data_IF_259398285925
#
_entry.id   IF_259398285925
#
_cell.length_a   1.000
_cell.length_b   1.000
_cell.length_c   1.000
_cell.angle_alpha   90.00
_cell.angle_beta   90.00
_cell.angle_gamma   90.00
#
_symmetry.space_group_name_H-M   'P 1'
#
loop_
_entity.id
_entity.type
_entity.pdbx_description
1 polymer ?
#
# COMPACT_ATOMS: atom_id res chain seq x y z
N UNK A 1 -83.83 35.81 -32.76
CA UNK A 1 -83.21 34.53 -32.35
C UNK A 1 -81.89 34.83 -33.42
N UNK A 2 -80.93 35.18 -33.71
CA UNK A 2 -79.71 34.89 -34.47
C UNK A 2 -78.00 34.35 -33.84
N UNK A 3 -78.12 32.69 -33.69
CA UNK A 3 -77.31 32.23 -33.26
C UNK A 3 -76.35 32.34 -34.18
N UNK A 4 -75.36 33.35 -33.83
CA UNK A 4 -74.09 33.41 -34.46
C UNK A 4 -72.82 31.93 -33.91
N UNK A 5 -72.84 30.99 -34.96
CA UNK A 5 -71.94 29.60 -34.97
C UNK A 5 -70.97 30.03 -34.90
N UNK A 6 -69.56 30.51 -33.96
CA UNK A 6 -68.14 30.94 -34.72
C UNK A 6 -67.72 29.37 -34.26
N UNK A 7 -67.15 28.70 -35.43
CA UNK A 7 -66.53 27.98 -35.83
C UNK A 7 -64.96 28.11 -35.70
N UNK A 8 -64.26 27.58 -34.87
CA UNK A 8 -63.21 27.95 -34.49
C UNK A 8 -62.44 26.90 -34.91
N UNK A 9 -61.40 26.72 -35.79
CA UNK A 9 -60.45 25.69 -36.52
C UNK A 9 -59.35 25.30 -35.88
N UNK A 10 -59.90 24.22 -34.92
CA UNK A 10 -58.54 23.37 -33.97
C UNK A 10 -57.77 22.58 -35.06
N UNK A 11 -56.79 23.11 -35.52
CA UNK A 11 -55.24 22.62 -36.19
C UNK A 11 -54.67 21.38 -35.38
N UNK A 12 -55.47 20.22 -36.60
CA UNK A 12 -55.20 18.87 -36.85
C UNK A 12 -53.47 18.50 -36.52
N UNK A 13 -52.65 18.94 -35.60
CA UNK A 13 -51.39 18.71 -35.72
C UNK A 13 -50.95 17.11 -36.19
N UNK A 14 -50.95 16.82 -37.53
CA UNK A 14 -50.84 15.29 -37.75
C UNK A 14 -49.57 14.80 -37.26
N UNK A 15 -49.71 13.62 -36.53
CA UNK A 15 -48.21 13.44 -35.70
C UNK A 15 -47.91 12.42 -36.99
N UNK A 16 -46.37 12.92 -37.43
CA UNK A 16 -45.97 12.16 -38.47
C UNK A 16 -45.27 10.72 -37.71
N UNK A 17 -45.83 9.97 -37.85
CA UNK A 17 -45.69 8.59 -37.36
C UNK A 17 -44.50 7.75 -37.81
N UNK A 18 -44.30 8.05 -39.11
CA UNK A 18 -42.68 7.56 -39.79
C UNK A 18 -41.76 8.22 -39.10
N UNK A 19 -41.92 9.89 -38.92
CA UNK A 19 -40.68 10.67 -38.62
C UNK A 19 -40.77 10.37 -37.11
N UNK A 20 -41.87 10.01 -35.86
CA UNK A 20 -41.34 9.82 -34.56
C UNK A 20 -40.96 8.21 -34.61
N UNK A 21 -41.25 6.96 -35.68
CA UNK A 21 -41.17 5.68 -35.74
C UNK A 21 -39.60 5.84 -35.99
N UNK A 22 -39.09 6.76 -36.98
CA UNK A 22 -37.51 6.79 -37.18
C UNK A 22 -36.85 7.81 -35.70
N UNK A 23 -36.99 8.37 -35.73
CA UNK A 23 -37.03 8.88 -33.97
C UNK A 23 -36.81 7.57 -33.01
N UNK A 24 -37.66 6.79 -32.64
CA UNK A 24 -37.57 5.50 -31.47
C UNK A 24 -36.74 4.54 -32.47
N UNK A 25 -36.50 4.42 -33.29
CA UNK A 25 -35.44 3.39 -33.77
C UNK A 25 -33.77 3.97 -33.54
N UNK A 26 -33.39 5.36 -33.80
CA UNK A 26 -32.58 5.78 -33.66
C UNK A 26 -31.86 5.74 -32.32
N UNK A 27 -32.97 6.32 -30.99
CA UNK A 27 -33.26 5.92 -29.79
C UNK A 27 -32.54 4.81 -29.65
N UNK A 28 -33.38 3.99 -29.99
CA UNK A 28 -33.63 2.64 -29.68
C UNK A 28 -31.61 1.71 -30.21
N UNK A 29 -31.20 2.17 -30.85
CA UNK A 29 -29.74 2.16 -31.19
C UNK A 29 -29.06 2.36 -30.84
N UNK A 30 -29.24 3.68 -30.08
CA UNK A 30 -27.97 4.69 -29.60
C UNK A 30 -28.36 4.38 -28.03
N UNK A 31 -29.01 3.84 -27.18
CA UNK A 31 -29.71 3.15 -25.78
C UNK A 31 -28.39 2.66 -25.42
N UNK A 32 -28.27 1.15 -26.14
CA UNK A 32 -27.18 0.08 -25.86
C UNK A 32 -25.84 0.34 -25.70
N UNK A 33 -25.22 1.74 -26.74
CA UNK A 33 -24.05 2.37 -26.60
C UNK A 33 -24.10 2.99 -25.39
N UNK A 34 -24.97 4.40 -25.51
CA UNK A 34 -24.87 5.14 -24.26
C UNK A 34 -24.78 3.87 -22.99
N UNK A 35 -25.54 2.97 -22.68
CA UNK A 35 -25.77 1.61 -21.61
C UNK A 35 -24.02 1.53 -21.34
N UNK A 36 -23.78 1.02 -22.72
CA UNK A 36 -22.15 0.45 -22.54
C UNK A 36 -21.33 1.66 -22.05
N UNK A 37 -21.45 2.90 -22.48
CA UNK A 37 -20.60 3.89 -22.28
C UNK A 37 -20.34 4.13 -20.34
N UNK A 38 -21.98 4.43 -20.29
CA UNK A 38 -22.19 4.80 -18.74
C UNK A 38 -21.72 3.72 -18.07
N UNK A 39 -21.45 2.02 -18.55
CA UNK A 39 -21.20 0.84 -17.59
C UNK A 39 -19.71 1.07 -17.91
N UNK A 40 -19.27 1.24 -18.43
CA UNK A 40 -17.46 1.36 -18.85
C UNK A 40 -16.74 2.80 -17.99
N UNK A 41 -17.81 3.71 -18.23
CA UNK A 41 -17.28 4.98 -17.14
C UNK A 41 -17.29 4.59 -16.20
N UNK A 42 -18.39 4.21 -15.11
CA UNK A 42 -18.67 3.77 -14.62
C UNK A 42 -17.58 2.77 -13.74
N UNK A 43 -17.42 2.12 -14.07
CA UNK A 43 -16.22 0.85 -14.21
C UNK A 43 -14.77 1.40 -14.12
N UNK A 44 -14.47 1.88 -15.05
CA UNK A 44 -13.32 2.99 -15.04
C UNK A 44 -13.08 3.85 -13.83
N UNK A 45 -14.08 4.59 -13.48
CA UNK A 45 -13.96 5.64 -12.31
C UNK A 45 -14.13 4.75 -10.96
N UNK A 46 -15.00 3.79 -10.86
CA UNK A 46 -14.92 2.87 -9.47
C UNK A 46 -12.99 2.41 -9.47
N UNK A 47 -12.83 1.88 -10.46
CA UNK A 47 -11.38 1.13 -11.09
C UNK A 47 -10.41 2.22 -10.67
N UNK A 48 -10.50 3.64 -10.66
CA UNK A 48 -9.53 4.20 -10.89
C UNK A 48 -9.45 4.97 -8.27
N UNK A 49 -10.40 4.54 -8.20
CA UNK A 49 -10.73 4.45 -6.67
C UNK A 49 -9.98 3.53 -6.26
N UNK A 50 -10.63 2.39 -6.61
CA UNK A 50 -9.92 0.90 -5.97
C UNK A 50 -8.25 0.98 -6.15
N UNK A 51 -7.41 1.87 -7.05
CA UNK A 51 -5.83 1.84 -7.02
C UNK A 51 -5.27 3.01 -6.14
N UNK A 52 -6.06 4.02 -5.10
CA UNK A 52 -5.91 4.60 -4.00
C UNK A 52 -4.92 4.01 -3.35
N UNK A 53 -3.89 4.38 -3.11
CA UNK A 53 -3.03 3.94 -1.63
C UNK A 53 -3.60 4.77 -0.40
N UNK A 54 -3.55 4.41 0.90
CA UNK A 54 -4.17 5.41 1.98
C UNK A 54 -3.39 6.54 2.37
N UNK A 55 -1.82 6.56 1.74
CA UNK A 55 -1.00 7.33 2.10
C UNK A 55 -0.31 7.05 0.20
N UNK A 56 0.07 8.42 -0.33
CA UNK A 56 0.85 8.56 -1.33
C UNK A 56 1.88 8.66 -1.38
N UNK A 57 2.15 7.19 -1.29
CA UNK A 57 4.14 6.71 -1.17
C UNK A 57 4.61 6.92 -2.39
N UNK A 58 5.66 7.41 -2.46
CA UNK A 58 6.44 8.21 -4.16
C UNK A 58 7.69 7.06 -3.65
N UNK A 59 8.31 5.64 -5.04
CA UNK A 59 9.50 5.41 -4.58
C UNK A 59 10.36 6.16 -5.24
N UNK A 60 9.92 7.69 -6.54
CA UNK A 60 10.69 8.55 -7.04
C UNK A 60 11.71 9.11 -6.54
N UNK A 61 11.21 9.65 -5.01
CA UNK A 61 11.81 9.84 -3.99
C UNK A 61 12.99 9.60 -3.40
N UNK A 62 12.35 8.46 -2.65
CA UNK A 62 13.23 7.53 -1.38
C UNK A 62 14.30 6.76 -2.18
N UNK A 63 13.99 6.29 -3.47
CA UNK A 63 14.68 5.23 -4.16
C UNK A 63 15.47 6.01 -6.00
N UNK A 64 14.22 7.25 -5.97
CA UNK A 64 15.24 7.59 -7.30
C UNK A 64 16.01 8.87 -6.95
N UNK A 65 15.65 9.64 -6.52
CA UNK A 65 16.58 11.20 -6.14
C UNK A 65 17.46 9.97 -4.48
N UNK A 66 16.63 9.92 -3.61
CA UNK A 66 17.78 10.05 -2.33
C UNK A 66 18.27 8.86 -2.33
N UNK A 67 18.31 7.67 -3.33
CA UNK A 67 19.76 6.80 -3.80
C UNK A 67 19.61 6.06 -2.10
N UNK A 68 18.22 5.53 -1.62
CA UNK A 68 18.03 4.67 -0.88
C UNK A 68 17.32 2.84 -1.53
N UNK A 69 18.38 2.42 -0.47
CA UNK A 69 18.57 0.61 -0.81
C UNK A 69 16.90 0.06 -0.90
N UNK A 70 16.55 -0.59 -1.26
CA UNK A 70 15.99 -1.18 -1.79
C UNK A 70 15.31 -1.82 -0.36
N UNK A 71 16.32 -2.84 -0.11
CA UNK A 71 15.97 -3.59 1.51
C UNK A 71 15.92 -2.89 2.52
N UNK A 72 16.45 -1.58 2.95
CA UNK A 72 16.25 -0.50 3.64
C UNK A 72 14.63 -0.32 4.27
N UNK A 73 13.41 -0.45 2.91
CA UNK A 73 12.39 -0.66 3.73
C UNK A 73 12.10 -1.81 3.71
N UNK A 74 12.76 -2.88 2.50
CA UNK A 74 11.81 -4.35 2.29
C UNK A 74 12.81 -5.12 2.87
N UNK A 75 12.76 -4.86 4.49
CA UNK A 75 13.79 -5.53 4.82
C UNK A 75 13.97 -7.17 4.49
N UNK A 76 13.09 -7.80 4.29
CA UNK A 76 13.41 -9.51 3.80
C UNK A 76 13.45 -9.77 2.80
N UNK A 77 13.20 -9.26 1.82
CA UNK A 77 12.87 -9.58 0.42
C UNK A 77 14.31 -10.08 0.27
N UNK A 78 15.65 -10.03 0.43
CA UNK A 78 16.82 -11.07 0.38
C UNK A 78 16.57 -11.84 1.25
N UNK A 79 16.45 -12.16 1.96
CA UNK A 79 16.52 -13.26 3.18
C UNK A 79 15.41 -14.51 3.41
N UNK A 80 14.17 -13.66 3.57
CA UNK A 80 13.05 -14.38 3.30
C UNK A 80 11.87 -14.69 2.24
N UNK A 81 11.02 -15.37 2.20
CA UNK A 81 10.13 -15.91 1.66
C UNK A 81 9.22 -14.60 0.90
N UNK A 82 8.98 -13.89 1.76
CA UNK A 82 8.35 -12.36 1.74
C UNK A 82 8.99 -11.30 1.71
N UNK A 83 9.18 -10.32 1.00
CA UNK A 83 9.85 -9.01 0.87
C UNK A 83 8.73 -8.02 2.17
N UNK A 84 7.93 -8.27 2.19
CA UNK A 84 6.64 -7.59 3.16
C UNK A 84 6.96 -6.00 3.05
N UNK A 85 5.74 -5.50 3.44
CA UNK A 85 5.59 -4.22 3.78
C UNK A 85 6.44 -3.37 5.03
N UNK A 86 7.25 -2.20 4.71
CA UNK A 86 7.96 -2.04 5.74
C UNK A 86 6.97 -1.85 6.93
N UNK A 87 7.46 -2.09 8.06
CA UNK A 87 6.90 -1.69 9.25
C UNK A 87 6.48 0.20 9.70
N UNK A 88 5.68 0.55 10.23
CA UNK A 88 5.49 1.82 10.82
C UNK A 88 6.86 2.86 10.85
N UNK A 89 7.47 1.91 12.16
CA UNK A 89 9.43 2.12 12.93
C UNK A 89 10.27 2.80 11.52
N UNK A 90 10.19 2.28 10.19
CA UNK A 90 11.15 2.92 8.98
C UNK A 90 10.23 4.24 8.60
N UNK A 91 9.58 4.11 8.59
CA UNK A 91 8.70 5.71 8.41
C UNK A 91 9.12 6.59 9.58
N UNK A 92 8.94 6.67 10.96
CA UNK A 92 8.71 7.32 12.00
C UNK A 92 10.71 7.88 12.34
N UNK A 93 11.61 7.31 11.88
CA UNK A 93 12.85 7.80 12.04
C UNK A 93 13.01 8.69 11.17
N UNK A 94 12.58 9.03 9.75
CA UNK A 94 12.87 10.19 9.29
C UNK A 94 11.62 11.26 9.13
N UNK A 95 10.77 10.69 8.98
CA UNK A 95 9.64 11.69 9.29
C UNK A 95 9.07 12.09 10.56
N UNK A 96 9.26 11.23 11.41
CA UNK A 96 8.90 11.85 13.05
C UNK A 96 9.80 11.97 13.46
N UNK A 97 11.04 11.30 13.89
CA UNK A 97 11.63 11.97 14.50
C UNK A 97 12.54 12.85 14.05
N UNK A 98 12.82 12.97 13.22
CA UNK A 98 13.39 13.46 11.92
C UNK A 98 12.82 15.14 11.41
N UNK A 99 11.77 14.81 11.47
CA UNK A 99 10.54 15.68 10.90
C UNK A 99 11.00 16.20 9.55
N UNK A 100 11.15 15.45 8.64
CA UNK A 100 11.38 15.44 7.05
C UNK A 100 10.01 15.79 6.24
N UNK A 101 9.77 16.73 6.25
CA UNK A 101 8.59 17.34 5.53
C UNK A 101 7.45 17.18 6.62
N UNK A 102 7.65 17.13 7.59
CA UNK A 102 6.53 17.55 8.41
C UNK A 102 5.22 17.83 7.62
N UNK A 103 5.64 18.96 7.13
CA UNK A 103 4.46 20.23 7.02
C UNK A 103 3.90 19.32 5.63
N UNK A 104 4.06 18.31 4.70
CA UNK A 104 3.42 17.67 3.50
C UNK A 104 1.77 17.20 3.64
N UNK A 105 0.93 17.29 3.50
CA UNK A 105 -0.58 16.53 3.85
C UNK A 105 -0.21 14.77 3.59
N UNK A 106 0.76 14.68 3.08
CA UNK A 106 1.07 12.90 3.25
C UNK A 106 1.46 12.66 4.44
N UNK A 107 2.57 13.67 5.01
CA UNK A 107 3.28 12.97 6.03
C UNK A 107 2.62 13.65 7.07
N UNK A 108 1.68 14.31 7.16
CA UNK A 108 0.46 14.49 8.24
C UNK A 108 -0.32 13.31 8.39
N UNK A 109 -0.82 12.59 7.37
CA UNK A 109 -1.73 11.31 6.89
C UNK A 109 -0.87 10.44 7.99
N UNK A 110 0.51 10.40 7.76
CA UNK A 110 1.66 9.44 8.30
C UNK A 110 1.63 9.42 9.52
N UNK A 111 1.82 11.07 10.32
CA UNK A 111 2.01 11.20 11.76
C UNK A 111 0.73 10.78 11.95
N UNK A 112 -0.36 11.39 11.67
CA UNK A 112 -1.84 10.91 12.12
C UNK A 112 -2.16 9.59 12.33
N UNK A 113 -1.53 9.09 11.74
CA UNK A 113 -1.83 7.03 11.40
C UNK A 113 -0.94 6.97 12.78
N UNK A 114 -0.11 7.24 12.90
CA UNK A 114 1.02 7.34 14.20
C UNK A 114 0.44 7.11 15.62
N UNK A 115 0.73 8.69 15.47
CA UNK A 115 0.15 9.40 16.90
C UNK A 115 -1.29 8.52 17.45
N UNK A 116 -2.18 8.32 16.36
CA UNK A 116 -3.75 7.85 16.42
C UNK A 116 -4.35 8.90 16.95
N UNK A 117 -5.93 8.53 17.55
CA UNK A 117 -6.90 9.38 18.07
C UNK A 117 -6.57 9.71 19.66
N UNK A 118 -6.25 11.02 20.68
CA UNK A 118 -5.89 11.13 21.76
C UNK A 118 -7.42 10.30 22.28
N UNK A 119 -7.55 9.35 23.48
CA UNK A 119 -8.65 9.08 24.06
C UNK A 119 -8.49 9.87 25.27
N UNK A 120 -7.90 10.40 25.52
CA UNK A 120 -7.29 11.29 27.16
C UNK A 120 -6.33 11.04 28.02
N UNK A 121 -6.04 12.05 29.12
CA UNK A 121 -5.55 12.17 29.95
C UNK A 121 -5.17 11.49 31.14
N UNK A 122 -3.68 10.18 31.07
CA UNK A 122 -4.20 9.73 32.39
C UNK A 122 -3.23 10.03 33.63
N UNK A 123 -3.75 9.80 34.73
CA UNK A 123 -3.59 10.06 35.85
C UNK A 123 -1.88 9.40 36.24
N UNK A 124 -0.74 10.31 37.05
CA UNK A 124 0.54 10.18 36.71
C UNK A 124 0.84 8.82 37.32
N UNK A 125 0.35 8.07 38.05
CA UNK A 125 0.31 7.13 38.80
C UNK A 125 0.57 5.62 38.04
N UNK A 126 -0.30 5.86 36.83
CA UNK A 126 -0.34 5.03 35.61
C UNK A 126 0.44 4.85 34.89
N UNK A 127 1.87 5.44 34.84
CA UNK A 127 3.36 5.33 35.04
C UNK A 127 3.95 3.82 35.69
N UNK A 128 4.13 4.24 37.09
CA UNK A 128 4.47 2.97 37.84
C UNK A 128 3.86 1.47 37.17
N UNK A 129 2.41 1.70 37.03
CA UNK A 129 1.67 0.43 36.92
C UNK A 129 1.97 -0.28 35.68
N UNK A 130 2.15 0.42 34.24
CA UNK A 130 2.46 0.49 33.00
C UNK A 130 4.29 -0.23 33.04
N UNK A 131 5.12 0.07 34.00
CA UNK A 131 6.19 -0.43 34.24
C UNK A 131 6.56 -1.62 34.72
N UNK A 132 5.70 -1.99 35.53
CA UNK A 132 5.59 -3.52 35.93
C UNK A 132 4.21 -3.94 34.90
N UNK A 133 4.33 -3.55 33.82
CA UNK A 133 3.36 -4.69 32.77
C UNK A 133 1.58 -4.75 32.93
N UNK A 134 0.89 -3.72 33.86
CA UNK A 134 -0.17 -3.82 34.52
C UNK A 134 -0.82 -2.72 34.01
N UNK A 135 -2.21 -3.19 33.63
CA UNK A 135 -3.26 -2.16 33.00
C UNK A 135 -4.03 -1.33 33.78
N UNK A 136 -3.97 -0.09 34.61
CA UNK A 136 -4.85 0.32 35.15
C UNK A 136 -6.66 0.63 34.88
N UNK A 137 -7.35 0.49 35.96
CA UNK A 137 -8.57 0.59 35.53
C UNK A 137 -9.10 1.67 34.80
N UNK A 138 -8.44 3.15 35.06
CA UNK A 138 -8.19 4.28 34.26
C UNK A 138 -8.24 4.01 32.54
N UNK A 139 -6.82 3.10 32.03
CA UNK A 139 -7.65 2.98 30.95
C UNK A 139 -8.65 2.30 30.26
N UNK A 140 -9.13 1.22 31.21
CA UNK A 140 -10.05 0.07 31.09
C UNK A 140 -11.45 1.07 30.88
N UNK A 141 -11.66 2.44 32.10
CA UNK A 141 -13.13 3.35 31.92
C UNK A 141 -12.71 4.28 30.66
N UNK A 142 -11.49 4.99 30.22
CA UNK A 142 -11.51 5.95 29.27
C UNK A 142 -11.82 4.87 27.20
N UNK A 143 -11.06 3.39 27.40
CA UNK A 143 -11.73 2.70 26.50
C UNK A 143 -13.13 2.83 26.16
N UNK A 144 -13.48 2.14 27.51
CA UNK A 144 -14.99 2.03 27.26
C UNK A 144 -16.08 3.19 26.67
N UNK A 145 -15.68 4.33 27.87
CA UNK A 145 -16.29 5.69 27.10
C UNK A 145 -15.81 5.89 25.76
N UNK A 146 -15.11 5.47 25.07
CA UNK A 146 -14.64 5.65 23.43
C UNK A 146 -15.08 4.22 22.59
N UNK A 147 -16.01 3.31 23.53
CA UNK A 147 -16.78 2.65 22.39
C UNK A 147 -16.53 1.40 22.39
N UNK A 148 -14.99 1.22 23.15
CA UNK A 148 -13.97 0.00 23.19
C UNK A 148 -13.53 -0.49 24.34
N UNK A 149 -13.40 -2.04 24.36
CA UNK A 149 -13.13 -3.01 26.06
C UNK A 149 -11.27 -3.87 24.98
N UNK A 150 -10.88 -3.60 26.67
CA UNK A 150 -10.07 -4.80 26.70
C UNK A 150 -10.53 -6.33 26.99
N UNK A 151 -9.86 -7.22 26.10
CA UNK A 151 -9.67 -8.51 26.64
C UNK A 151 -9.13 -8.77 28.25
N UNK A 152 -9.11 -10.01 28.59
CA UNK A 152 -8.43 -10.31 29.87
C UNK A 152 -6.66 -10.93 28.93
N UNK A 153 -7.02 -10.74 28.24
CA UNK A 153 -5.21 -11.52 26.83
C UNK A 153 -4.92 -10.01 26.45
N UNK A 154 -5.22 -9.03 26.39
CA UNK A 154 -4.03 -8.16 26.73
C UNK A 154 -2.59 -7.70 27.13
N UNK A 155 -1.81 -7.55 26.68
CA UNK A 155 -0.09 -7.11 27.47
C UNK A 155 -0.63 -5.88 27.13
N UNK A 156 0.85 -5.61 28.40
CA UNK A 156 1.40 -4.11 28.07
C UNK A 156 3.06 -4.80 27.56
N UNK A 157 3.25 -3.69 25.97
CA UNK A 157 4.74 -3.91 26.15
C UNK A 157 5.36 -2.40 26.17
N UNK A 158 6.34 -2.51 26.69
CA UNK A 158 7.14 -1.22 27.51
C UNK A 158 8.28 -1.04 25.30
N UNK A 159 7.76 0.27 25.45
CA UNK A 159 8.98 0.69 23.93
C UNK A 159 9.99 1.32 24.16
N UNK A 160 9.58 2.46 25.19
CA UNK A 160 10.69 2.94 25.68
C UNK A 160 10.42 3.86 26.73
N UNK A 161 11.27 4.64 27.22
CA UNK A 161 10.94 5.55 28.83
C UNK A 161 9.87 6.40 28.99
N UNK A 162 9.60 6.47 27.50
CA UNK A 162 8.19 7.61 27.56
C UNK A 162 7.25 6.88 26.85
N UNK A 163 7.30 5.66 26.16
CA UNK A 163 6.02 5.16 25.39
C UNK A 163 6.20 3.54 26.13
N UNK A 164 4.75 3.15 26.35
CA UNK A 164 4.02 1.88 26.38
C UNK A 164 3.60 1.53 24.94
N UNK A 165 2.91 0.33 25.18
CA UNK A 165 1.69 -0.21 23.58
C UNK A 165 0.97 -0.96 24.34
N UNK A 166 -0.57 -1.31 24.51
CA UNK A 166 -1.35 -2.15 24.87
C UNK A 166 -2.01 -3.01 23.79
N UNK A 167 -1.38 -4.02 23.91
CA UNK A 167 -1.79 -4.81 22.59
C UNK A 167 -3.01 -5.97 22.87
N UNK A 168 -3.98 -5.91 22.71
CA UNK A 168 -5.22 -6.81 22.50
C UNK A 168 -5.25 -7.24 20.73
N UNK A 169 -4.94 -8.41 20.91
CA UNK A 169 -5.15 -8.85 19.54
C UNK A 169 -4.33 -8.33 18.12
N UNK A 170 -5.22 -7.81 17.62
CA UNK A 170 -4.85 -6.86 16.35
C UNK A 170 -5.01 -5.12 16.58
N UNK A 171 -5.85 -5.35 18.00
CA UNK A 171 -5.83 -3.78 18.33
C UNK A 171 -4.97 -3.39 19.14
N UNK A 172 -4.41 -1.81 19.39
CA UNK A 172 -3.43 -1.33 19.57
C UNK A 172 -3.49 -0.02 20.38
N UNK A 173 -3.42 0.12 21.80
CA UNK A 173 -3.03 1.78 22.19
C UNK A 173 -1.69 2.03 22.50
N UNK A 174 -1.50 3.19 22.49
CA UNK A 174 0.03 3.95 22.96
C UNK A 174 -0.45 4.71 23.94
N UNK A 175 0.43 4.63 25.09
CA UNK A 175 0.19 5.67 26.18
C UNK A 175 1.64 6.26 26.10
N UNK A 176 1.86 7.26 25.82
CA UNK A 176 2.64 8.27 25.60
C UNK A 176 3.14 9.79 26.93
N UNK A 177 4.50 9.57 27.66
CA UNK A 177 4.07 10.71 28.31
C UNK A 177 4.95 11.69 27.39
N UNK A 178 4.10 12.97 27.46
CA UNK A 178 4.54 14.01 26.44
C UNK A 178 3.91 15.52 27.82
N UNK A 179 5.19 16.38 28.16
CA UNK A 179 4.98 17.58 29.23
C UNK A 179 5.08 17.14 30.12
N UNK A 180 5.23 16.18 30.43
CA UNK A 180 4.98 15.50 31.96
C UNK A 180 3.65 14.83 32.17
N UNK A 181 2.72 14.97 31.20
CA UNK A 181 1.59 13.74 31.43
C UNK A 181 1.18 12.82 30.25
N UNK A 182 0.69 11.80 30.85
CA UNK A 182 0.44 10.72 30.33
C UNK A 182 -0.61 10.60 29.49
N UNK A 183 -0.87 10.54 28.44
CA UNK A 183 -1.70 10.82 27.11
C UNK A 183 -2.09 9.28 26.66
N UNK A 184 -3.36 8.13 26.85
CA UNK A 184 -3.71 7.53 26.26
C UNK A 184 -4.25 7.86 24.75
N UNK A 185 -3.66 6.93 23.68
CA UNK A 185 -3.87 7.18 22.55
C UNK A 185 -4.75 6.04 21.83
N UNK A 186 -5.66 6.03 20.87
CA UNK A 186 -6.13 4.77 20.30
C UNK A 186 -5.58 4.69 19.00
N UNK A 187 -4.29 3.51 18.62
CA UNK A 187 -3.98 3.49 17.80
C UNK A 187 -4.42 2.88 16.53
N UNK A 188 -4.18 3.00 15.34
CA UNK A 188 -4.56 2.68 13.97
C UNK A 188 -4.22 1.07 14.22
N UNK A 189 -4.20 0.09 13.66
CA UNK A 189 -3.31 -0.90 13.27
C UNK A 189 -1.66 -0.74 13.28
N UNK A 190 -0.66 -1.59 14.21
CA UNK A 190 0.76 -0.77 13.53
C UNK A 190 1.10 -1.05 12.32
N UNK A 191 0.55 -1.17 11.42
CA UNK A 191 0.65 -1.04 9.89
C UNK A 191 -0.44 -0.10 9.06
N UNK A 192 0.26 0.49 7.96
CA UNK A 192 -0.54 1.31 6.95
C UNK A 192 -1.46 -0.11 6.24
N UNK A 193 -2.85 0.08 6.53
CA UNK A 193 -3.19 -1.28 4.89
C UNK A 193 -3.38 -1.04 4.02
N UNK A 194 -2.22 -1.65 3.65
CA UNK A 194 -1.69 -1.04 1.55
C UNK A 194 -2.43 -1.77 1.07
N UNK A 195 -2.38 -0.93 -0.05
CA UNK A 195 -3.24 -1.87 -1.25
C UNK A 195 -2.40 -2.77 -1.98
N UNK A 196 -2.29 -3.41 -1.92
CA UNK A 196 -1.25 -4.92 -2.41
C UNK A 196 -1.45 -4.84 -4.11
N UNK A 197 -0.45 -4.50 -4.61
CA UNK A 197 -0.60 -4.77 -6.13
C UNK A 197 -0.13 -5.43 -7.02
N UNK A 198 1.14 -6.53 -6.72
CA UNK A 198 1.67 -8.01 -6.74
C UNK A 198 0.37 -8.69 -5.80
N UNK A 199 -0.51 -9.61 -6.86
CA UNK A 199 -1.04 -10.88 -6.36
C UNK A 199 -0.62 -12.12 -6.83
N UNK A 200 0.20 -12.48 -6.40
CA UNK A 200 0.42 -14.22 -7.11
C UNK A 200 -1.30 -15.00 -6.23
N UNK A 201 -1.97 -15.36 -7.55
CA UNK A 201 -3.38 -16.11 -6.98
C UNK A 201 -3.06 -17.11 -6.03
N UNK A 202 -3.80 -17.18 -4.87
CA UNK A 202 -3.65 -18.24 -3.93
C UNK A 202 -4.73 -19.57 -4.00
N UNK A 203 -5.34 -19.63 -5.31
CA UNK A 203 -6.19 -20.93 -6.03
C UNK A 203 -5.37 -21.76 -6.33
N UNK A 204 -4.08 -21.26 -6.72
CA UNK A 204 -3.16 -22.68 -7.08
C UNK A 204 -2.27 -23.07 -6.42
N UNK A 205 -2.37 -22.76 -4.69
CA UNK A 205 -1.06 -23.19 -3.61
C UNK A 205 0.07 -22.96 -4.31
N UNK A 206 0.60 -21.66 -5.10
CA UNK A 206 1.75 -21.46 -5.58
C UNK A 206 2.92 -21.21 -4.51
N UNK A 207 4.02 -21.08 -4.56
CA UNK A 207 4.39 -20.60 -3.20
C UNK A 207 5.44 -19.94 -4.24
N UNK A 208 5.52 -18.74 -4.07
CA UNK A 208 6.46 -17.92 -4.14
C UNK A 208 7.86 -17.33 -3.21
N UNK A 209 8.89 -17.15 -3.00
CA UNK A 209 10.18 -16.90 -2.13
C UNK A 209 10.79 -16.01 -2.93
N UNK A 210 11.10 -14.55 -2.16
CA UNK A 210 11.95 -13.84 -2.70
C UNK A 210 13.10 -14.01 -2.48
N UNK A 211 13.56 -14.75 -1.36
CA UNK A 211 15.36 -15.23 -1.25
C UNK A 211 15.82 -16.02 -2.15
N UNK A 212 14.96 -16.77 -2.71
CA UNK A 212 16.05 -17.86 -4.12
C UNK A 212 15.77 -16.88 -4.89
N UNK A 213 15.28 -16.18 -5.43
CA UNK A 213 15.22 -15.10 -6.67
C UNK A 213 16.25 -14.39 -6.71
N UNK A 214 16.36 -13.07 -5.25
CA UNK A 214 17.17 -12.54 -5.27
C UNK A 214 19.00 -13.34 -4.84
N UNK A 215 18.81 -14.18 -4.32
CA UNK A 215 20.07 -14.77 -4.19
C UNK A 215 20.57 -15.43 -5.60
N UNK A 216 19.57 -15.66 -6.35
CA UNK A 216 20.13 -16.61 -8.35
C UNK A 216 20.55 -14.83 -8.78
N UNK A 217 19.94 -13.90 -9.05
CA UNK A 217 19.98 -12.38 -9.75
C UNK A 217 20.99 -11.58 -9.03
N UNK A 218 21.26 -11.81 -7.92
CA UNK A 218 22.20 -10.28 -6.90
C UNK A 218 23.42 -10.65 -7.42
N UNK A 219 24.26 -11.44 -7.43
CA UNK A 219 25.68 -11.81 -7.71
C UNK A 219 25.87 -11.54 -9.52
N UNK A 220 24.65 -12.00 -10.03
CA UNK A 220 25.48 -12.07 -11.72
C UNK A 220 25.12 -10.84 -12.00
N UNK A 221 24.15 -9.90 -11.30
CA UNK A 221 24.02 -8.32 -11.70
C UNK A 221 25.65 -7.70 -11.16
N UNK A 222 25.86 -7.90 -10.28
CA UNK A 222 27.43 -7.52 -9.51
C UNK A 222 28.58 -7.75 -10.42
N UNK A 223 28.39 -9.29 -10.90
CA UNK A 223 29.43 -9.38 -11.50
C UNK A 223 29.26 -8.72 -13.18
N UNK A 224 27.98 -8.73 -13.73
CA UNK A 224 27.83 -8.21 -14.71
C UNK A 224 28.10 -6.26 -14.75
N UNK A 225 28.44 -5.59 -13.42
CA UNK A 225 28.77 -4.12 -13.05
C UNK A 225 29.87 -4.35 -13.13
N UNK A 226 30.91 -5.23 -12.22
CA UNK A 226 31.77 -5.61 -12.43
C UNK A 226 32.81 -5.38 -13.72
N UNK A 227 32.47 -6.28 -14.79
CA UNK A 227 33.14 -6.68 -15.65
C UNK A 227 33.12 -5.70 -16.91
N UNK A 228 31.56 -4.67 -16.62
CA UNK A 228 31.76 -3.72 -17.21
C UNK A 228 32.26 -2.67 -16.62
N UNK A 229 32.64 -2.27 -15.68
CA UNK A 229 33.71 -1.44 -15.02
C UNK A 229 35.07 -2.24 -14.91
N UNK A 230 35.36 -3.08 -15.48
CA UNK A 230 36.83 -3.62 -15.44
C UNK A 230 37.11 -3.52 -13.88
N UNK A 231 36.54 -3.95 -12.89
CA UNK A 231 36.96 -4.29 -11.58
C UNK A 231 37.47 -5.71 -11.29
N UNK A 232 38.60 -6.62 -11.11
CA UNK A 232 38.61 -7.65 -10.83
C UNK A 232 39.04 -8.38 -9.87
N UNK A 233 38.94 -7.36 -8.37
CA UNK A 233 38.64 -7.70 -7.27
C UNK A 233 38.01 -6.72 -6.68
N UNK A 234 36.84 -7.02 -6.31
CA UNK A 234 35.62 -6.36 -5.64
C UNK A 234 35.84 -6.06 -4.02
N UNK A 235 36.59 -6.82 -3.53
CA UNK A 235 37.31 -6.85 -1.95
C UNK A 235 38.41 -5.88 -1.40
N UNK A 236 38.73 -5.64 -2.58
CA UNK A 236 40.20 -4.39 -2.32
C UNK A 236 39.68 -2.92 -2.53
N UNK A 237 38.31 -2.79 -2.93
CA UNK A 237 37.63 -1.65 -3.13
C UNK A 237 37.20 -1.02 -1.41
N UNK A 238 37.11 0.09 -1.30
CA UNK A 238 36.62 0.83 -0.04
C UNK A 238 35.18 0.58 0.15
N UNK A 239 35.00 0.28 1.61
CA UNK A 239 33.81 -0.26 1.98
C UNK A 239 32.06 0.43 1.41
N UNK A 240 32.52 1.42 0.92
CA UNK A 240 31.67 2.81 0.28
C UNK A 240 31.43 2.50 -1.18
N UNK A 241 32.59 1.87 -1.61
CA UNK A 241 32.29 1.96 -3.10
C UNK A 241 31.59 0.55 -3.42
N UNK A 242 32.01 -0.71 -1.90
CA UNK A 242 31.39 -1.84 -1.97
C UNK A 242 29.87 -1.69 -1.98
N UNK A 243 29.29 -0.99 -1.17
CA UNK A 243 28.20 -0.96 -0.67
C UNK A 243 27.15 -0.36 -1.86
N UNK A 244 28.05 0.77 -2.63
CA UNK A 244 26.82 1.20 -3.96
C UNK A 244 27.03 0.24 -4.92
N UNK A 245 28.08 -0.65 -5.46
CA UNK A 245 27.85 -1.42 -6.27
C UNK A 245 27.13 -2.63 -6.00
N UNK A 246 27.20 -2.81 -5.27
CA UNK A 246 25.67 -3.94 -4.21
C UNK A 246 24.68 -3.49 -4.45
N UNK A 247 24.07 -2.29 -4.17
CA UNK A 247 23.22 -1.34 -3.83
C UNK A 247 22.51 -1.53 -5.57
N UNK A 248 22.99 -0.86 -6.67
CA UNK A 248 23.04 -1.10 -8.16
C UNK A 248 22.76 -2.53 -8.55
N UNK A 249 23.48 -3.45 -8.32
CA UNK A 249 23.69 -4.61 -8.54
C UNK A 249 22.09 -5.56 -7.96
N UNK A 250 21.43 -5.01 -6.91
CA UNK A 250 20.24 -5.06 -6.11
C UNK A 250 18.76 -4.28 -6.55
N UNK A 251 19.18 -3.05 -7.25
CA UNK A 251 18.42 -2.71 -8.04
C UNK A 251 17.63 -3.16 -9.15
N UNK A 252 18.75 -3.40 -10.05
CA UNK A 252 19.05 -4.56 -11.35
C UNK A 252 17.80 -5.66 -11.22
N UNK A 253 18.44 -6.77 -9.53
CA UNK A 253 17.89 -7.76 -9.40
C UNK A 253 16.65 -7.58 -9.06
N UNK A 254 15.66 -6.00 -8.53
CA UNK A 254 14.42 -5.94 -8.48
C UNK A 254 13.63 -5.57 -9.32
N UNK A 255 14.50 -5.31 -10.36
CA UNK A 255 13.81 -4.70 -11.74
C UNK A 255 13.37 -5.55 -12.73
N UNK A 256 14.20 -6.80 -12.60
CA UNK A 256 13.81 -8.27 -13.37
C UNK A 256 12.56 -8.11 -13.27
N UNK A 257 11.55 -8.28 -11.89
CA UNK A 257 10.40 -8.71 -12.21
C UNK A 257 9.59 -7.05 -12.00
N UNK A 258 10.15 -6.16 -10.91
CA UNK A 258 9.25 -4.91 -10.95
C UNK A 258 9.54 -4.12 -11.76
N UNK A 259 10.40 -3.99 -12.68
CA UNK A 259 10.67 -2.89 -13.56
C UNK A 259 11.58 -1.51 -12.59
N UNK A 260 10.87 -0.39 -13.13
CA UNK A 260 12.66 0.46 -13.29
C UNK A 260 11.54 1.34 -12.07
N UNK A 261 11.76 0.77 -10.82
CA UNK A 261 10.44 1.21 -9.37
C UNK A 261 10.93 2.45 -9.06
N UNK A 262 12.18 3.06 -9.04
CA UNK A 262 12.92 4.18 -8.96
C UNK A 262 12.32 5.34 -9.59
N UNK A 263 11.44 5.05 -10.81
CA UNK A 263 10.93 6.35 -11.41
C UNK A 263 9.10 6.47 -11.32
N UNK A 264 8.81 5.28 -10.04
CA UNK A 264 7.66 5.06 -9.37
C UNK A 264 6.99 6.35 -9.22
N UNK A 265 6.26 7.14 -9.32
CA UNK A 265 5.84 7.86 -8.32
C UNK A 265 4.35 7.24 -7.32
N UNK A 266 3.43 6.07 -8.15
CA UNK A 266 2.44 5.38 -8.00
C UNK A 266 3.03 3.96 -8.48
N UNK A 267 2.84 2.48 -7.51
CA UNK A 267 3.68 1.40 -7.65
C UNK A 267 2.30 0.87 -8.73
N UNK A 268 3.02 0.23 -9.89
CA UNK A 268 2.28 -0.07 -11.14
C UNK A 268 2.98 -1.10 -11.13
N UNK A 269 2.26 -2.72 -11.62
CA UNK A 269 2.55 -3.98 -12.31
C UNK A 269 2.92 -3.66 -13.34
N UNK A 270 4.61 -3.90 -14.13
CA UNK A 270 5.08 -4.03 -15.17
C UNK A 270 5.15 -5.48 -15.47
N UNK A 271 5.23 -6.70 -14.50
CA UNK A 271 5.45 -8.06 -14.95
C UNK A 271 3.81 -8.72 -14.85
N UNK A 272 3.30 -9.43 -15.66
CA UNK A 272 1.75 -9.99 -15.33
C UNK A 272 2.08 -10.64 -14.17
N UNK A 273 3.40 -11.70 -14.02
CA UNK A 273 3.20 -12.51 -12.71
C UNK A 273 2.09 -13.63 -12.93
N UNK A 274 1.97 -14.30 -13.65
CA UNK A 274 0.70 -14.88 -14.41
C UNK A 274 2.11 -16.33 -14.84
N UNK A 275 1.43 -17.73 -14.44
CA UNK A 275 1.91 -18.81 -14.78
C UNK A 275 2.78 -18.65 -15.98
N UNK A 276 2.51 -18.31 -17.57
CA UNK A 276 3.10 -18.55 -18.68
C UNK A 276 4.66 -17.66 -18.51
N UNK A 277 4.43 -16.83 -17.85
CA UNK A 277 5.61 -15.51 -17.62
C UNK A 277 6.36 -16.20 -16.49
N UNK A 278 6.64 -17.14 -15.53
CA UNK A 278 6.70 -17.61 -14.68
C UNK A 278 7.52 -18.35 -15.44
N UNK A 279 7.23 -19.54 -16.28
CA UNK A 279 7.66 -20.22 -17.01
C UNK A 279 8.97 -20.48 -18.17
N UNK A 280 8.08 -19.32 -18.99
CA UNK A 280 8.90 -18.28 -20.18
C UNK A 280 10.38 -17.97 -19.25
N UNK A 281 10.23 -17.22 -18.10
CA UNK A 281 11.68 -16.98 -17.16
C UNK A 281 12.42 -18.12 -16.84
N UNK A 282 11.66 -19.12 -16.42
CA UNK A 282 12.61 -19.99 -15.64
C UNK A 282 13.53 -20.45 -17.08
N UNK A 283 12.63 -20.75 -18.21
CA UNK A 283 13.50 -21.35 -19.23
C UNK A 283 14.86 -20.52 -19.86
N UNK A 284 14.32 -18.96 -19.87
CA UNK A 284 15.43 -18.32 -20.30
C UNK A 284 16.63 -18.05 -18.94
N UNK A 285 16.49 -19.03 -17.83
CA UNK A 285 17.28 -18.95 -17.06
C UNK A 285 17.87 -20.35 -16.73
N UNK A 286 17.15 -21.60 -17.43
CA UNK A 286 17.59 -22.54 -16.99
C UNK A 286 17.07 -22.87 -15.50
N UNK A 287 16.18 -22.20 -14.60
CA UNK A 287 15.72 -22.84 -13.30
C UNK A 287 14.60 -23.93 -13.71
N UNK A 288 14.59 -24.30 -12.12
CA UNK A 288 13.71 -25.72 -12.54
C UNK A 288 12.07 -25.08 -12.86
N UNK A 289 11.16 -26.58 -13.53
CA UNK A 289 10.13 -26.28 -13.85
C UNK A 289 9.04 -27.24 -13.51
N UNK A 290 9.62 -28.34 -12.51
CA UNK A 290 8.73 -29.19 -11.91
C UNK A 290 7.43 -28.68 -11.28
N UNK A 291 6.47 -29.08 -11.20
CA UNK A 291 5.26 -28.77 -10.92
C UNK A 291 4.86 -28.45 -9.48
N UNK A 292 5.39 -29.62 -9.15
CA UNK A 292 6.22 -29.64 -7.06
C UNK A 292 6.93 -27.93 -7.03
N UNK A 293 8.36 -27.65 -7.85
CA UNK A 293 8.63 -26.60 -7.27
C UNK A 293 7.60 -25.29 -7.16
N UNK A 294 6.90 -25.64 -7.64
CA UNK A 294 5.97 -23.91 -7.65
C UNK A 294 4.70 -24.39 -6.48
N UNK A 295 4.04 -25.40 -6.64
CA UNK A 295 2.87 -26.08 -6.44
C UNK A 295 2.93 -26.84 -5.41
N UNK A 296 2.38 -26.08 -3.97
CA UNK A 296 2.99 -26.68 -2.54
C UNK A 296 1.38 -26.53 -1.79
#
# INVERSE_FOLDING_TARGET
MKNIHISIPIPKRRLNVKKNLAIFAVLALFTPFFLIFLGYSYGYHNYKKARVQPIAFTHKIHVGQLNMKCTQCHLYADKGPFATTPPLSVCKTCHVDQGVKANSPQIQKLTAHIQGKLLGELPPETEGQLAHAKIPQTIHDILKKNGTNLSEKSTVRFVSSNEWEILDGKKLWTVKKEQNKLKLYSNKPPYIEWKRIHRIPYVSNVGFTHKRHVRYFLPRYLQQILEKKQIKDFYSLPSSQREELEKQALKQTCYQCHGQVEQMTIPRKVSPLKMGWCITCHVKHNAPRDCWTCHQ
#
